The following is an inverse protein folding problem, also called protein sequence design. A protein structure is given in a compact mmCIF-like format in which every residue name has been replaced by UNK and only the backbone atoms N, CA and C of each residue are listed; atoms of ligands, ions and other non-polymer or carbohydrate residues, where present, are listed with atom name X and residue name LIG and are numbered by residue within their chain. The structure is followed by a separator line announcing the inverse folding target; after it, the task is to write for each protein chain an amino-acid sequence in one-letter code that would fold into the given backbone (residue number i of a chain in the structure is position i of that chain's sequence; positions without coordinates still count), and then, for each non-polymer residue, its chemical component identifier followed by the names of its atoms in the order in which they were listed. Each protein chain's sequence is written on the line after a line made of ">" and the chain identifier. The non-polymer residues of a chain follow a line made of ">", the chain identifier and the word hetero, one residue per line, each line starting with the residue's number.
data_IF_501265627580
#
_entry.id   IF_501265627580
#
_cell.length_a   1.000
_cell.length_b   1.000
_cell.length_c   1.000
_cell.angle_alpha   90.00
_cell.angle_beta   90.00
_cell.angle_gamma   90.00
#
_symmetry.space_group_name_H-M   'P 1'
#
loop_
_entity.id
_entity.type
_entity.pdbx_description
1 polymer ?
#
# COMPACT_ATOMS: atom_id res chain seq x y z
N UNK A 1 -41.84 32.40 20.93
CA UNK A 1 -41.01 32.24 19.26
C UNK A 1 -39.13 33.04 20.04
N UNK A 2 -38.42 32.13 20.26
CA UNK A 2 -37.02 31.62 20.80
C UNK A 2 -35.90 30.67 20.38
N UNK A 3 -36.67 30.32 18.97
CA UNK A 3 -36.22 28.46 19.07
C UNK A 3 -34.88 28.30 17.93
N UNK A 4 -34.38 29.41 17.70
CA UNK A 4 -33.25 29.81 16.97
C UNK A 4 -31.98 29.82 17.36
N UNK A 5 -31.03 28.87 17.69
CA UNK A 5 -29.62 28.79 17.86
C UNK A 5 -29.49 27.92 19.19
N UNK A 6 -29.75 27.14 19.65
CA UNK A 6 -29.08 25.61 20.73
C UNK A 6 -27.60 25.16 19.70
N UNK A 7 -26.67 25.95 19.59
CA UNK A 7 -25.46 25.23 19.05
C UNK A 7 -24.77 23.86 19.09
N UNK A 8 -25.30 23.44 20.63
CA UNK A 8 -24.82 21.82 20.78
C UNK A 8 -25.92 21.51 19.78
N UNK A 9 -27.45 21.66 20.57
CA UNK A 9 -27.88 20.76 19.28
C UNK A 9 -27.71 20.46 17.91
N UNK A 10 -27.12 21.75 17.26
CA UNK A 10 -26.85 21.77 15.49
C UNK A 10 -25.96 21.10 15.75
N UNK A 11 -24.62 20.84 16.37
CA UNK A 11 -23.48 19.86 16.29
C UNK A 11 -24.30 18.44 16.60
N UNK A 12 -24.89 18.21 17.85
CA UNK A 12 -24.93 16.84 17.73
C UNK A 12 -25.84 16.77 16.11
N UNK A 13 -26.87 17.33 15.48
CA UNK A 13 -27.05 16.73 14.77
C UNK A 13 -26.06 16.86 13.30
N UNK A 14 -25.06 17.49 13.12
CA UNK A 14 -24.18 17.76 12.12
C UNK A 14 -23.32 16.02 12.60
N UNK A 15 -23.12 15.63 13.99
CA UNK A 15 -22.64 14.69 14.28
C UNK A 15 -23.49 13.29 13.31
N UNK A 16 -24.60 13.16 13.98
CA UNK A 16 -25.41 12.55 13.50
C UNK A 16 -25.75 11.89 12.00
N UNK A 17 -25.61 13.27 11.61
CA UNK A 17 -25.74 13.01 9.75
C UNK A 17 -24.68 13.29 8.96
N UNK A 18 -23.38 13.42 9.45
CA UNK A 18 -22.41 13.56 8.40
C UNK A 18 -21.48 13.33 9.33
N UNK A 19 -20.72 13.57 10.21
CA UNK A 19 -19.60 12.87 10.82
C UNK A 19 -19.78 11.03 11.60
N UNK A 20 -20.78 10.72 12.21
CA UNK A 20 -20.57 9.68 12.44
C UNK A 20 -20.44 8.30 11.68
N UNK A 21 -20.11 7.23 12.23
CA UNK A 21 -19.68 6.05 11.31
C UNK A 21 -20.92 5.47 12.23
N UNK A 22 -21.26 4.35 11.37
CA UNK A 22 -21.95 3.36 11.38
C UNK A 22 -21.72 2.84 13.11
N UNK A 23 -20.80 2.43 13.52
CA UNK A 23 -20.70 1.87 15.01
C UNK A 23 -20.77 3.00 16.01
N UNK A 24 -20.34 4.35 15.85
CA UNK A 24 -20.39 5.21 16.85
C UNK A 24 -22.35 5.78 16.87
N UNK A 25 -23.03 5.73 15.62
CA UNK A 25 -24.63 5.81 16.20
C UNK A 25 -25.23 4.21 16.39
N UNK A 26 -24.65 3.16 16.40
CA UNK A 26 -24.47 2.09 17.30
C UNK A 26 -24.57 2.38 18.26
N UNK A 27 -23.15 2.64 18.76
CA UNK A 27 -22.81 2.86 20.36
C UNK A 27 -23.11 3.87 20.81
N UNK A 28 -23.94 5.04 20.49
CA UNK A 28 -25.13 5.99 20.92
C UNK A 28 -26.33 5.31 20.95
N UNK A 29 -26.46 4.08 20.07
CA UNK A 29 -27.95 3.61 20.59
C UNK A 29 -28.44 2.74 21.16
N UNK A 30 -26.77 2.31 21.57
CA UNK A 30 -26.69 0.79 22.68
C UNK A 30 -27.20 1.22 24.21
N UNK A 31 -26.12 3.14 24.11
CA UNK A 31 -25.77 3.59 25.59
C UNK A 31 -27.38 3.74 25.77
N UNK A 32 -28.42 4.03 24.85
CA UNK A 32 -29.66 4.85 25.17
C UNK A 32 -30.59 3.20 24.89
N UNK A 33 -30.27 2.71 24.88
CA UNK A 33 -31.21 0.86 24.94
C UNK A 33 -32.09 1.03 24.37
N UNK A 34 -31.44 1.01 22.25
CA UNK A 34 -32.74 0.63 21.37
C UNK A 34 -31.89 -0.22 20.39
N UNK A 35 -33.30 -0.29 20.01
CA UNK A 35 -32.39 -1.52 18.88
C UNK A 35 -31.69 -1.12 17.85
N UNK A 36 -30.32 -1.56 17.46
CA UNK A 36 -29.77 -1.21 16.62
C UNK A 36 -30.22 -1.88 15.30
N UNK A 37 -29.74 -1.31 14.35
CA UNK A 37 -30.14 -1.64 12.49
C UNK A 37 -28.90 -2.06 12.51
N UNK A 38 -28.88 -2.69 11.05
CA UNK A 38 -27.59 -2.76 10.41
C UNK A 38 -27.30 -1.67 9.07
N UNK A 39 -28.38 -0.74 8.88
CA UNK A 39 -28.54 0.10 8.16
C UNK A 39 -27.84 1.79 8.74
N UNK A 40 -27.15 2.16 8.45
CA UNK A 40 -26.83 3.37 8.77
C UNK A 40 -27.80 4.83 8.62
N UNK A 41 -28.80 4.42 7.46
CA UNK A 41 -29.51 5.80 7.54
C UNK A 41 -30.30 5.71 8.77
N UNK A 42 -30.96 4.56 9.01
CA UNK A 42 -31.92 3.93 9.38
C UNK A 42 -31.45 4.24 11.11
N UNK A 43 -30.36 3.97 11.39
CA UNK A 43 -29.74 4.62 12.43
C UNK A 43 -29.74 5.79 12.72
N UNK A 44 -29.04 6.63 11.73
CA UNK A 44 -29.31 8.19 11.67
C UNK A 44 -30.92 8.62 12.14
N UNK A 45 -32.09 8.65 11.47
CA UNK A 45 -33.28 8.31 11.41
C UNK A 45 -33.29 8.08 13.10
N UNK A 46 -32.71 7.19 13.43
CA UNK A 46 -33.27 7.26 15.27
C UNK A 46 -32.89 7.74 15.62
N UNK A 47 -31.55 7.87 15.64
CA UNK A 47 -31.00 8.67 17.18
C UNK A 47 -31.52 10.31 17.07
N UNK A 48 -31.49 10.73 15.46
CA UNK A 48 -31.67 11.92 15.45
C UNK A 48 -33.47 12.24 15.59
N UNK A 49 -34.25 11.09 15.56
CA UNK A 49 -35.21 11.67 16.15
C UNK A 49 -35.56 11.29 17.49
N UNK A 50 -34.58 10.39 18.61
CA UNK A 50 -34.40 10.90 19.54
C UNK A 50 -33.74 11.73 20.38
N UNK A 51 -32.92 12.44 19.43
CA UNK A 51 -32.34 13.87 19.69
C UNK A 51 -33.70 15.05 19.54
N UNK A 52 -34.28 14.99 18.49
CA UNK A 52 -35.11 16.02 18.75
C UNK A 52 -36.78 15.56 19.31
N UNK A 53 -36.98 14.39 19.94
CA UNK A 53 -38.25 14.22 21.10
C UNK A 53 -37.79 14.49 22.16
N UNK A 54 -36.37 14.11 22.80
CA UNK A 54 -35.99 14.75 23.80
C UNK A 54 -35.77 16.27 24.25
N UNK A 55 -36.24 16.88 23.27
CA UNK A 55 -35.95 18.38 23.45
C UNK A 55 -36.91 19.33 25.16
N UNK A 56 -37.55 17.98 25.65
CA UNK A 56 -38.72 18.50 27.12
C UNK A 56 -37.48 17.79 28.21
N UNK A 57 -36.70 16.86 27.92
CA UNK A 57 -36.04 16.34 29.41
C UNK A 57 -34.30 16.40 28.39
N UNK A 58 -33.87 17.76 28.75
CA UNK A 58 -32.41 18.11 28.21
C UNK A 58 -31.35 17.86 28.72
N UNK A 59 -31.27 15.87 28.99
CA UNK A 59 -29.85 15.36 29.96
C UNK A 59 -29.64 14.73 29.36
N UNK A 60 -30.15 13.63 28.72
CA UNK A 60 -29.74 12.02 28.18
C UNK A 60 -29.09 11.84 27.18
N UNK A 61 -29.67 12.01 25.90
CA UNK A 61 -29.57 11.89 24.84
C UNK A 61 -28.30 12.98 23.89
N UNK A 62 -28.54 14.30 24.40
CA UNK A 62 -27.28 15.06 24.24
C UNK A 62 -26.01 15.11 24.77
N UNK A 63 -26.20 14.62 25.51
CA UNK A 63 -24.69 13.85 27.01
C UNK A 63 -24.34 12.24 25.91
N UNK A 64 -25.15 11.79 25.96
CA UNK A 64 -24.70 10.65 25.22
C UNK A 64 -23.81 10.59 24.20
N UNK A 65 -24.43 11.36 22.92
CA UNK A 65 -24.37 12.13 21.60
C UNK A 65 -22.56 12.36 22.08
N UNK A 66 -22.53 13.63 23.06
CA UNK A 66 -21.40 14.27 23.24
C UNK A 66 -20.35 13.75 23.96
N UNK A 67 -21.06 12.52 25.02
CA UNK A 67 -19.62 11.39 25.51
C UNK A 67 -19.27 10.92 24.54
N UNK A 68 -20.20 10.56 23.69
CA UNK A 68 -19.50 9.16 22.03
C UNK A 68 -18.54 10.35 21.75
N UNK A 69 -18.97 11.46 21.16
CA UNK A 69 -18.35 12.34 20.53
C UNK A 69 -16.84 12.54 21.40
N UNK A 70 -16.85 13.21 22.36
CA UNK A 70 -15.43 13.12 23.01
C UNK A 70 -14.75 12.14 23.29
N UNK A 71 -15.25 10.44 23.23
CA UNK A 71 -14.80 9.39 23.67
C UNK A 71 -14.05 9.29 22.59
N UNK A 72 -14.77 9.41 21.17
CA UNK A 72 -14.12 9.08 19.43
C UNK A 72 -13.26 10.23 19.27
N UNK A 73 -13.49 11.40 19.61
CA UNK A 73 -12.27 12.90 19.42
C UNK A 73 -12.56 13.24 18.34
N UNK A 74 -14.35 13.75 18.96
CA UNK A 74 -14.61 14.99 18.20
C UNK A 74 -14.53 16.07 19.11
N UNK A 75 -14.45 17.24 18.12
CA UNK A 75 -14.08 18.53 18.63
C UNK A 75 -15.64 19.36 18.09
N UNK A 76 -16.17 20.31 19.83
CA UNK A 76 -17.13 21.24 19.91
C UNK A 76 -16.45 22.74 19.29
N UNK A 77 -16.46 23.23 18.47
CA UNK A 77 -15.51 24.44 18.57
C UNK A 77 -17.22 25.52 17.98
N UNK A 78 -17.16 26.66 18.92
CA UNK A 78 -18.69 27.33 18.68
C UNK A 78 -18.36 28.69 18.01
N UNK A 79 -17.21 28.54 17.46
CA UNK A 79 -16.70 29.84 16.65
C UNK A 79 -16.74 29.36 15.05
N UNK A 80 -16.94 28.41 14.22
CA UNK A 80 -17.11 27.89 13.17
C UNK A 80 -18.54 27.93 12.47
N UNK A 81 -19.50 28.14 13.38
CA UNK A 81 -20.73 27.91 13.09
C UNK A 81 -21.46 29.43 11.80
N UNK A 82 -20.80 30.33 11.78
CA UNK A 82 -21.27 31.46 10.90
C UNK A 82 -20.44 32.37 9.85
N UNK A 83 -19.51 30.99 9.75
CA UNK A 83 -18.56 31.61 8.19
C UNK A 83 -18.56 30.34 7.32
N UNK A 84 -19.21 29.61 6.98
CA UNK A 84 -18.68 28.36 5.39
C UNK A 84 -19.72 28.58 4.61
N UNK A 85 -19.86 29.60 3.84
CA UNK A 85 -19.97 29.90 2.49
C UNK A 85 -18.69 29.26 1.55
N UNK A 86 -18.99 27.78 1.16
CA UNK A 86 -17.74 27.36 0.24
C UNK A 86 -16.60 26.26 0.97
N UNK A 87 -17.21 24.97 0.99
CA UNK A 87 -15.84 24.41 0.28
C UNK A 87 -16.35 22.70 0.28
N UNK A 88 -15.85 22.05 -1.16
CA UNK A 88 -15.95 20.93 -0.82
C UNK A 88 -16.73 19.59 -0.72
N UNK A 89 -18.02 18.78 -1.13
CA UNK A 89 -18.11 17.67 -0.19
C UNK A 89 -17.29 16.47 -0.80
N UNK A 90 -16.62 16.10 -0.08
CA UNK A 90 -15.88 15.15 0.21
C UNK A 90 -17.19 13.99 0.66
N UNK A 91 -18.36 13.87 0.86
CA UNK A 91 -19.13 12.86 1.44
C UNK A 91 -19.50 11.73 -0.14
N UNK A 92 -19.76 12.44 -1.28
CA UNK A 92 -19.48 11.47 -2.42
C UNK A 92 -18.06 10.34 -2.14
N UNK A 93 -17.32 10.96 -1.76
CA UNK A 93 -15.95 10.53 -2.10
C UNK A 93 -15.99 9.06 -0.78
N UNK A 94 -16.60 9.43 0.26
CA UNK A 94 -16.99 8.22 1.45
C UNK A 94 -17.65 7.01 0.95
N UNK A 95 -18.93 7.90 0.42
CA UNK A 95 -19.79 6.59 0.20
C UNK A 95 -19.51 5.90 -0.62
N UNK A 96 -18.73 6.47 -2.15
CA UNK A 96 -17.83 5.33 -3.20
C UNK A 96 -16.93 5.44 -3.34
N UNK A 97 -16.24 5.24 -2.12
CA UNK A 97 -14.76 4.69 -2.14
C UNK A 97 -14.57 3.34 -2.12
N UNK A 98 -13.27 3.13 -2.99
CA UNK A 98 -13.13 1.66 -3.56
C UNK A 98 -13.19 0.42 -2.34
N UNK A 99 -13.71 -0.39 -3.10
CA UNK A 99 -13.63 -1.51 -2.14
C UNK A 99 -12.03 -2.23 -2.51
N UNK A 100 -12.02 -2.36 -3.53
CA UNK A 100 -10.88 -2.79 -4.28
C UNK A 100 -9.59 -2.25 -4.27
N UNK A 101 -8.35 -2.95 -3.35
CA UNK A 101 -7.16 -2.31 -3.66
C UNK A 101 -6.54 -1.99 -4.54
N UNK A 102 -6.77 -2.73 -5.78
CA UNK A 102 -6.19 -2.30 -7.05
C UNK A 102 -6.37 -0.81 -7.27
N UNK A 103 -8.11 -0.73 -7.43
CA UNK A 103 -8.84 0.64 -7.76
C UNK A 103 -7.92 1.87 -7.11
N UNK A 104 -7.23 1.60 -5.90
CA UNK A 104 -6.91 2.76 -4.95
C UNK A 104 -5.52 3.22 -5.92
N UNK A 105 -4.52 1.94 -6.25
CA UNK A 105 -3.44 1.74 -6.26
C UNK A 105 -2.94 2.13 -7.54
N UNK A 106 -2.17 3.19 -7.94
CA UNK A 106 -1.29 3.08 -9.38
C UNK A 106 -0.44 1.85 -9.36
N UNK A 107 0.38 1.58 -8.00
CA UNK A 107 1.76 0.17 -7.90
C UNK A 107 1.08 -0.69 -7.11
N UNK A 108 1.44 -1.42 -8.02
CA UNK A 108 0.74 -3.09 -7.90
C UNK A 108 1.55 -3.43 -6.54
N UNK A 109 1.31 -4.43 -5.23
CA UNK A 109 2.57 -4.82 -4.70
C UNK A 109 2.34 -6.43 -4.77
N UNK A 110 3.97 -6.94 -5.36
CA UNK A 110 3.87 -8.18 -5.81
C UNK A 110 3.87 -9.17 -5.00
N UNK A 111 4.58 -8.64 -3.78
CA UNK A 111 4.74 -9.54 -2.42
C UNK A 111 3.37 -10.33 -2.26
N UNK A 112 2.52 -9.67 -2.28
CA UNK A 112 0.85 -9.67 -1.68
C UNK A 112 -0.20 -10.11 -2.94
N UNK A 113 -1.10 -11.16 -2.39
CA UNK A 113 -2.67 -11.41 -3.34
C UNK A 113 -3.78 -11.79 -2.61
N UNK A 114 -4.86 -11.49 -3.11
CA UNK A 114 -5.91 -11.87 -2.10
C UNK A 114 -6.40 -11.14 -1.08
N UNK A 115 -6.04 -9.38 -1.22
CA UNK A 115 -5.99 -8.65 -0.53
C UNK A 115 -7.33 -8.73 -0.26
N UNK A 116 -7.97 -8.25 1.19
CA UNK A 116 -8.95 -8.15 1.49
C UNK A 116 -9.12 -7.32 2.61
N UNK A 117 -10.34 -6.07 2.27
CA UNK A 117 -10.40 -5.29 3.36
C UNK A 117 -11.04 -5.58 4.86
N UNK A 118 -10.96 -5.45 5.74
CA UNK A 118 -11.28 -5.89 6.86
C UNK A 118 -12.18 -4.87 7.85
N UNK A 119 -11.77 -3.50 7.86
CA UNK A 119 -12.30 -2.64 7.90
C UNK A 119 -12.45 -1.24 7.07
N UNK A 120 -13.69 -0.17 7.31
CA UNK A 120 -14.23 0.76 6.78
C UNK A 120 -12.86 1.89 7.25
N UNK A 121 -13.05 2.65 6.06
CA UNK A 121 -12.25 3.64 5.75
C UNK A 121 -11.89 4.62 7.22
N UNK A 122 -11.59 5.10 7.71
CA UNK A 122 -11.36 5.93 8.48
C UNK A 122 -10.33 7.34 7.92
N UNK A 123 -11.03 8.14 7.65
CA UNK A 123 -11.03 9.70 6.70
C UNK A 123 -10.57 10.59 7.81
N UNK A 124 -9.39 10.93 8.09
CA UNK A 124 -9.11 12.36 8.71
C UNK A 124 -8.26 13.79 7.99
N UNK A 125 -8.20 14.88 8.15
CA UNK A 125 -8.06 15.17 7.60
C UNK A 125 -8.23 17.08 8.47
N UNK A 126 -8.31 17.84 7.75
CA UNK A 126 -7.89 19.20 8.71
C UNK A 126 -9.09 20.09 9.55
N UNK A 127 -10.20 19.18 8.93
CA UNK A 127 -11.89 19.51 9.49
C UNK A 127 -12.27 18.71 10.88
N UNK A 128 -11.84 17.30 10.58
CA UNK A 128 -11.84 16.03 11.54
C UNK A 128 -10.76 15.89 12.26
N UNK A 129 -10.19 16.56 12.92
CA UNK A 129 -9.03 16.35 14.27
C UNK A 129 -9.32 15.23 14.67
N UNK A 130 -10.01 13.98 14.39
CA UNK A 130 -10.01 13.22 14.93
C UNK A 130 -8.61 12.06 15.25
N UNK A 131 -7.99 12.88 16.13
CA UNK A 131 -6.45 12.32 16.59
C UNK A 131 -7.03 11.88 18.00
N UNK A 132 -6.40 10.37 18.27
CA UNK A 132 -5.46 9.47 17.66
C UNK A 132 -7.07 8.95 16.46
N UNK A 133 -6.65 8.65 15.48
CA UNK A 133 -7.47 7.39 15.01
C UNK A 133 -7.02 6.01 15.14
N UNK A 134 -8.16 5.72 15.52
CA UNK A 134 -8.14 4.35 16.39
C UNK A 134 -9.25 3.38 16.07
N UNK A 135 -8.32 2.00 15.43
CA UNK A 135 -9.20 0.93 14.84
C UNK A 135 -9.63 0.09 16.32
N UNK A 136 -10.70 -0.65 16.41
CA UNK A 136 -10.87 -1.51 17.49
C UNK A 136 -11.47 -2.77 16.79
N UNK A 137 -11.11 -3.89 16.64
CA UNK A 137 -11.45 -5.06 16.17
C UNK A 137 -11.13 -6.38 16.42
N UNK A 138 -11.83 -7.41 16.57
CA UNK A 138 -11.94 -8.86 16.45
C UNK A 138 -10.86 -9.03 14.89
N UNK A 139 -9.60 -9.49 15.33
CA UNK A 139 -9.32 -10.18 13.37
C UNK A 139 -9.52 -11.26 13.13
N UNK A 140 -9.74 -11.53 11.53
CA UNK A 140 -10.14 -12.24 10.88
C UNK A 140 -9.28 -13.51 11.50
N UNK A 141 -11.12 -15.42 11.44
CA UNK A 141 -10.62 -16.23 12.64
C UNK A 141 -9.63 -16.66 11.54
N UNK A 142 -8.95 -16.74 10.13
CA UNK A 142 -8.30 -17.09 8.82
C UNK A 142 -7.54 -16.50 9.63
N UNK A 143 -7.19 -15.27 9.71
CA UNK A 143 -5.79 -14.68 9.97
C UNK A 143 -5.04 -14.91 11.08
N UNK A 144 -5.92 -15.24 12.40
CA UNK A 144 -5.16 -15.26 13.81
C UNK A 144 -5.19 -17.32 13.56
N UNK A 145 -5.94 -18.28 12.92
CA UNK A 145 -5.05 -19.52 11.97
C UNK A 145 -3.75 -19.08 11.69
N UNK A 146 -3.17 -18.65 10.84
CA UNK A 146 -2.23 -18.44 10.00
C UNK A 146 -1.10 -17.99 11.20
N UNK A 147 -1.57 -17.41 12.08
CA UNK A 147 -0.41 -16.64 12.86
C UNK A 147 -0.65 -18.29 14.12
N UNK A 148 -1.33 -18.72 14.32
CA UNK A 148 -1.25 -19.44 15.72
C UNK A 148 -0.74 -21.19 15.08
N UNK A 149 -0.80 -21.50 14.32
CA UNK A 149 -0.01 -22.78 13.56
C UNK A 149 1.49 -22.00 13.29
N UNK A 150 2.42 -22.19 13.84
CA UNK A 150 4.08 -22.05 13.40
C UNK A 150 4.01 -23.13 11.92
N UNK A 151 3.73 -22.37 10.89
CA UNK A 151 3.35 -23.62 9.45
C UNK A 151 5.05 -23.52 8.70
N UNK A 152 5.31 -24.81 8.77
CA UNK A 152 6.28 -25.18 7.83
C UNK A 152 6.53 -24.00 6.76
N UNK A 153 7.85 -24.06 6.28
CA UNK A 153 7.91 -23.21 5.01
C UNK A 153 7.64 -22.72 3.65
N UNK A 154 6.56 -23.77 3.63
CA UNK A 154 5.37 -24.40 2.25
C UNK A 154 4.12 -23.17 2.21
N UNK A 155 3.67 -23.20 3.14
CA UNK A 155 2.77 -22.27 2.90
C UNK A 155 2.56 -20.94 3.37
N UNK A 156 1.84 -19.87 2.56
CA UNK A 156 1.71 -18.28 2.65
C UNK A 156 0.95 -18.29 3.56
N UNK A 157 1.93 -17.19 4.37
CA UNK A 157 1.51 -16.74 5.18
C UNK A 157 0.13 -15.57 5.21
N UNK A 158 -0.75 -15.56 5.95
CA UNK A 158 -1.44 -13.86 5.75
C UNK A 158 -0.96 -13.25 6.43
N UNK A 159 -1.45 -11.78 6.27
CA UNK A 159 -0.44 -10.50 6.53
C UNK A 159 -1.57 -9.45 6.90
N UNK A 160 -2.05 -8.91 7.74
CA UNK A 160 -2.42 -7.68 8.30
C UNK A 160 -1.47 -6.56 7.77
N UNK A 161 -2.14 -5.94 7.00
CA UNK A 161 -1.86 -4.79 6.39
C UNK A 161 -2.46 -3.21 7.11
N UNK A 162 -1.66 -2.20 7.47
CA UNK A 162 -1.94 -1.33 7.86
C UNK A 162 -2.14 -0.62 5.94
N UNK A 163 -2.79 0.21 5.69
CA UNK A 163 -2.79 0.90 4.32
C UNK A 163 -2.86 2.52 4.55
N UNK A 164 -2.35 3.49 4.16
CA UNK A 164 -2.88 5.39 4.11
C UNK A 164 -2.33 5.40 2.94
N UNK A 165 -3.76 6.19 2.71
CA UNK A 165 -3.77 7.09 1.51
C UNK A 165 -4.01 8.81 1.04
N UNK A 166 -3.17 9.20 0.59
CA UNK A 166 -3.48 10.96 0.91
C UNK A 166 -4.65 11.10 -0.98
N UNK A 167 -5.10 11.52 0.20
CA UNK A 167 -7.05 11.80 -0.97
C UNK A 167 -7.10 13.52 -1.64
N UNK A 168 -6.50 13.90 -2.72
CA UNK A 168 -6.88 15.03 -3.35
C UNK A 168 -8.26 14.85 -3.65
N UNK A 169 -8.93 16.11 -3.76
CA UNK A 169 -9.70 16.71 -4.57
C UNK A 169 -9.72 17.67 -5.69
N UNK A 170 -9.59 17.10 -6.60
CA UNK A 170 -9.09 18.22 -7.64
C UNK A 170 -9.89 18.26 -8.98
N UNK A 171 -11.22 18.98 -8.49
CA UNK A 171 -12.28 18.86 -9.53
C UNK A 171 -12.97 17.80 -9.65
N UNK A 172 -13.78 17.63 -8.84
CA UNK A 172 -14.49 15.81 -8.61
C UNK A 172 -13.51 14.61 -9.31
N UNK A 173 -12.52 14.85 -9.11
CA UNK A 173 -11.28 13.71 -9.31
C UNK A 173 -10.53 13.41 -8.37
N UNK A 174 -11.04 12.06 -7.46
CA UNK A 174 -10.37 11.49 -6.39
C UNK A 174 -9.06 11.01 -6.88
N UNK A 175 -8.00 11.56 -6.40
CA UNK A 175 -6.69 10.90 -6.61
C UNK A 175 -6.31 10.37 -5.14
N UNK A 176 -5.92 9.14 -5.44
CA UNK A 176 -5.91 8.23 -4.34
C UNK A 176 -4.17 8.04 -4.40
N UNK A 177 -3.00 8.38 -3.48
CA UNK A 177 -1.74 8.25 -3.70
C UNK A 177 -1.30 7.62 -1.94
N UNK A 178 -0.93 6.58 -2.44
CA UNK A 178 -0.25 5.83 -1.49
C UNK A 178 0.60 6.37 -0.44
N UNK A 179 0.60 7.09 0.78
CA UNK A 179 1.28 8.05 1.33
C UNK A 179 1.05 8.05 2.71
N UNK A 180 1.83 7.97 3.33
CA UNK A 180 1.70 8.13 5.30
C UNK A 180 1.65 9.22 5.56
N UNK A 181 1.52 9.81 6.93
CA UNK A 181 1.79 11.44 7.05
C UNK A 181 3.01 11.22 7.45
N UNK A 182 3.36 12.37 7.47
CA UNK A 182 5.17 12.90 8.34
C UNK A 182 5.20 12.09 10.11
N UNK A 183 6.18 11.75 10.58
CA UNK A 183 6.11 11.48 11.71
C UNK A 183 4.75 10.47 12.10
N UNK A 184 3.85 10.01 11.43
CA UNK A 184 3.11 8.79 11.41
C UNK A 184 3.63 7.85 13.15
N UNK A 185 2.81 7.69 14.34
CA UNK A 185 3.09 6.80 14.86
C UNK A 185 2.13 5.84 14.95
N UNK A 186 2.23 4.36 15.35
CA UNK A 186 1.22 3.20 15.40
C UNK A 186 1.55 2.70 17.03
N UNK A 187 0.31 2.56 17.60
CA UNK A 187 0.51 1.68 18.61
C UNK A 187 -0.56 0.20 18.29
N UNK A 188 -0.24 -0.66 19.21
CA UNK A 188 -1.17 -1.72 19.11
C UNK A 188 -1.05 -2.08 20.42
N UNK A 189 -1.75 -2.28 21.03
CA UNK A 189 -2.38 -2.19 22.16
C UNK A 189 -1.78 -1.49 23.57
N UNK A 190 -1.58 -0.22 23.21
CA UNK A 190 -0.97 0.44 23.43
C UNK A 190 0.57 0.35 23.51
N UNK A 191 1.34 -0.14 22.68
CA UNK A 191 2.34 -0.49 22.84
C UNK A 191 2.98 0.32 21.33
N UNK A 192 3.88 1.18 21.32
CA UNK A 192 4.47 1.54 20.12
C UNK A 192 5.36 0.51 19.37
N UNK A 193 5.01 0.72 17.67
CA UNK A 193 4.90 -0.37 16.39
C UNK A 193 5.55 0.87 15.59
N UNK A 194 5.60 1.91 15.61
CA UNK A 194 6.32 2.79 14.17
C UNK A 194 7.35 2.90 13.46
N UNK A 195 8.27 1.86 13.63
CA UNK A 195 9.05 1.14 13.23
C UNK A 195 8.71 -0.10 12.28
N UNK A 196 7.65 -0.03 11.82
CA UNK A 196 6.90 -1.31 11.10
C UNK A 196 6.29 -0.41 9.83
N UNK A 197 6.47 1.08 10.50
CA UNK A 197 6.17 2.13 8.55
C UNK A 197 7.08 1.71 7.98
N UNK A 198 6.80 1.41 6.35
CA UNK A 198 7.68 1.84 5.18
C UNK A 198 8.76 2.83 5.39
N UNK A 199 10.12 2.22 4.92
CA UNK A 199 10.99 3.46 4.95
C UNK A 199 10.92 4.49 4.29
N UNK A 200 11.66 5.78 4.41
CA UNK A 200 11.63 6.82 3.66
C UNK A 200 12.91 6.65 2.99
N UNK A 201 13.16 6.60 1.41
CA UNK A 201 13.93 6.83 0.56
C UNK A 201 14.50 8.15 0.18
N UNK A 202 15.39 9.06 0.37
CA UNK A 202 15.95 10.10 0.15
C UNK A 202 16.62 9.51 -1.66
N UNK A 203 16.17 10.75 -2.33
CA UNK A 203 16.86 10.64 -3.52
C UNK A 203 17.80 11.71 -3.74
N UNK A 204 19.28 11.26 -4.12
CA UNK A 204 20.08 12.32 -4.20
C UNK A 204 19.68 13.31 -4.95
N UNK A 205 19.88 14.43 -4.59
CA UNK A 205 20.06 16.01 -5.15
C UNK A 205 18.20 16.74 -4.68
N UNK A 206 17.07 16.34 -3.73
CA UNK A 206 16.21 16.90 -3.58
C UNK A 206 16.02 16.03 -2.10
N UNK A 207 15.47 17.41 -1.03
CA UNK A 207 15.60 17.16 0.13
C UNK A 207 13.88 16.52 0.04
N UNK A 208 13.52 15.67 -0.49
CA UNK A 208 12.18 15.30 0.01
C UNK A 208 12.78 13.91 0.03
N UNK A 209 12.01 13.37 0.71
CA UNK A 209 12.07 12.00 1.26
C UNK A 209 10.84 11.47 1.03
N UNK A 210 10.83 10.12 -0.67
CA UNK A 210 10.01 9.73 -0.85
C UNK A 210 9.40 8.18 0.02
N UNK A 211 8.21 8.57 0.63
CA UNK A 211 7.70 7.17 1.32
C UNK A 211 8.07 5.93 0.02
N UNK A 212 8.12 4.65 0.43
CA UNK A 212 7.71 3.67 -0.56
C UNK A 212 6.51 3.38 -0.55
N UNK A 213 5.45 2.88 -1.43
CA UNK A 213 4.56 2.94 -1.75
C UNK A 213 3.94 1.56 -1.12
N UNK A 214 4.72 1.36 -0.15
CA UNK A 214 4.50 -0.48 0.65
C UNK A 214 3.55 -0.25 1.16
N UNK A 215 2.51 -1.18 1.71
CA UNK A 215 1.95 -1.24 3.25
C UNK A 215 2.58 -1.42 4.19
N UNK A 216 2.44 -1.24 5.71
CA UNK A 216 2.78 -1.67 6.96
C UNK A 216 2.13 -2.66 7.47
N UNK A 217 3.09 -3.93 7.41
CA UNK A 217 2.90 -5.20 7.74
C UNK A 217 2.95 -5.32 9.51
N UNK A 218 1.61 -5.51 9.87
CA UNK A 218 1.53 -5.45 11.43
C UNK A 218 1.42 -6.83 12.26
N UNK A 219 1.80 -7.85 11.07
CA UNK A 219 2.07 -9.40 11.81
C UNK A 219 2.64 -9.38 13.12
N UNK A 220 4.26 -8.97 12.78
CA UNK A 220 5.03 -9.08 13.97
C UNK A 220 5.07 -8.00 14.98
N UNK A 221 3.89 -7.26 15.15
CA UNK A 221 3.13 -6.71 16.91
C UNK A 221 2.34 -7.51 17.02
N UNK A 222 1.46 -7.89 16.29
CA UNK A 222 0.37 -8.82 16.84
C UNK A 222 0.82 -10.16 17.31
N UNK A 223 2.09 -10.82 16.78
CA UNK A 223 2.55 -11.94 17.54
C UNK A 223 2.89 -11.50 18.67
N UNK A 224 3.20 -10.52 19.54
CA UNK A 224 3.15 -10.13 20.99
C UNK A 224 1.90 -10.06 21.41
N UNK A 225 0.97 -10.03 20.86
CA UNK A 225 -0.30 -10.21 21.95
C UNK A 225 -1.12 -11.26 21.15
N UNK A 226 -0.40 -12.83 22.64
CA UNK A 226 -1.46 -14.04 21.67
C UNK A 226 -2.68 -13.95 22.32
N UNK A 227 -3.42 -13.28 22.59
CA UNK A 227 -4.91 -13.34 23.19
C UNK A 227 -5.64 -12.60 22.11
N UNK A 228 -4.53 -11.64 21.81
CA UNK A 228 -5.34 -10.79 19.98
C UNK A 228 -5.73 -11.92 18.89
N UNK A 229 -5.15 -13.13 19.02
CA UNK A 229 -5.41 -14.33 17.83
C UNK A 229 -5.20 -15.41 18.58
N UNK A 230 -6.05 -15.79 19.86
CA UNK A 230 -6.11 -17.21 20.66
C UNK A 230 -7.49 -17.88 20.03
N UNK A 231 -8.00 -18.73 20.05
CA UNK A 231 -9.00 -19.68 19.84
C UNK A 231 -10.46 -19.15 20.39
N UNK A 232 -11.08 -18.82 19.38
CA UNK A 232 -12.65 -18.20 18.98
C UNK A 232 -13.19 -17.78 20.62
N UNK A 233 -13.38 -18.61 21.66
CA UNK A 233 -13.58 -18.46 22.82
C UNK A 233 -12.94 -17.73 23.97
N UNK A 234 -11.58 -17.33 23.75
CA UNK A 234 -10.18 -16.45 24.06
C UNK A 234 -10.11 -15.39 23.79
N UNK A 235 -10.61 -15.40 22.77
CA UNK A 235 -10.08 -14.31 21.63
C UNK A 235 -10.24 -12.77 22.39
N UNK A 236 -9.00 -11.71 22.48
CA UNK A 236 -9.18 -10.03 22.83
C UNK A 236 -9.67 -9.45 21.46
N UNK A 237 -10.32 -8.18 21.57
CA UNK A 237 -10.20 -6.82 20.71
C UNK A 237 -8.91 -6.40 20.37
N UNK A 238 -8.52 -6.26 19.50
CA UNK A 238 -6.95 -5.37 18.85
C UNK A 238 -7.75 -4.00 18.41
N UNK A 239 -6.50 -3.09 19.26
CA UNK A 239 -7.13 -1.56 19.44
C UNK A 239 -5.55 -1.25 18.36
N UNK A 240 -5.47 -0.88 17.34
CA UNK A 240 -5.04 -0.05 16.64
C UNK A 240 -4.65 1.60 16.64
N UNK A 241 -4.16 2.50 17.24
CA UNK A 241 -3.90 3.53 17.36
C UNK A 241 -3.30 4.47 16.74
N UNK A 242 -3.25 5.45 15.68
CA UNK A 242 -2.42 6.28 15.16
C UNK A 242 -2.66 7.90 15.04
N UNK A 243 -1.21 8.14 15.56
CA UNK A 243 -0.99 9.63 16.06
C UNK A 243 0.36 10.12 14.72
N UNK A 244 -0.27 11.03 14.17
CA UNK A 244 0.72 11.95 13.63
C UNK A 244 0.80 13.70 13.78
N UNK A 245 1.82 14.67 13.36
CA UNK A 245 1.63 15.96 13.84
C UNK A 245 0.43 16.49 12.80
N UNK A 246 -0.70 17.50 13.26
CA UNK A 246 -1.67 17.95 12.49
C UNK A 246 -1.26 19.40 12.15
N UNK A 247 -0.43 19.46 12.94
CA UNK A 247 0.54 21.10 12.30
C UNK A 247 1.03 21.21 10.90
N UNK A 248 2.08 20.09 10.41
CA UNK A 248 2.77 19.26 9.64
C UNK A 248 1.56 19.06 8.38
N UNK A 249 0.43 18.74 8.90
CA UNK A 249 -0.61 18.13 7.74
C UNK A 249 -1.56 18.69 7.32
N UNK A 250 -1.51 20.41 7.86
CA UNK A 250 -2.89 21.08 7.93
C UNK A 250 -3.86 20.81 6.55
N UNK A 251 -3.37 21.03 5.54
CA UNK A 251 -4.19 21.01 4.20
C UNK A 251 -4.73 19.56 3.70
N UNK A 252 -4.03 18.84 4.30
CA UNK A 252 -4.12 17.09 3.94
C UNK A 252 -5.18 16.68 4.55
N UNK A 253 -6.07 15.50 3.87
CA UNK A 253 -6.67 15.01 4.16
C UNK A 253 -6.16 13.07 3.85
N UNK A 254 -6.17 12.25 5.18
CA UNK A 254 -5.88 10.64 4.85
C UNK A 254 -6.83 9.82 4.98
N UNK A 255 -7.09 8.76 4.30
CA UNK A 255 -7.29 7.52 4.66
C UNK A 255 -6.74 6.66 5.27
N UNK A 256 -6.74 5.99 6.50
CA UNK A 256 -6.56 4.93 7.02
C UNK A 256 -7.33 3.41 6.61
N UNK A 257 -7.12 2.74 6.37
CA UNK A 257 -7.73 1.11 6.61
C UNK A 257 -6.85 0.02 6.87
N UNK A 258 -7.11 -0.92 6.96
CA UNK A 258 -6.84 -2.38 7.57
C UNK A 258 -7.64 -3.10 6.45
N UNK A 259 -6.15 -4.24 5.86
CA UNK A 259 -6.37 -5.08 5.11
C UNK A 259 -6.03 -6.10 5.68
N UNK A 260 -5.91 -7.84 5.08
CA UNK A 260 -5.31 -8.50 4.94
C UNK A 260 -5.20 -9.57 3.26
N UNK A 261 -4.01 -10.05 3.52
CA UNK A 261 -3.16 -10.56 2.08
C UNK A 261 -3.11 -11.81 2.60
N UNK A 262 -2.52 -12.48 1.03
CA UNK A 262 -1.59 -13.83 1.35
C UNK A 262 -0.10 -13.51 0.73
N UNK A 263 0.87 -13.74 1.29
CA UNK A 263 1.98 -13.53 1.19
C UNK A 263 2.48 -14.54 -0.63
N UNK A 264 3.18 -13.54 -0.80
CA UNK A 264 3.62 -14.45 -2.34
C UNK A 264 5.25 -13.98 -1.95
N UNK A 265 5.95 -15.42 -2.24
CA UNK A 265 7.07 -15.80 -2.29
C UNK A 265 7.99 -14.95 -3.68
N UNK A 266 9.08 -14.65 -3.92
CA UNK A 266 10.35 -13.98 -4.59
C UNK A 266 9.91 -15.29 -5.58
N UNK A 267 9.74 -16.49 -5.05
CA UNK A 267 9.99 -17.97 -5.71
C UNK A 267 8.76 -18.45 -6.69
N UNK A 268 7.56 -17.65 -6.23
CA UNK A 268 6.21 -17.76 -7.08
C UNK A 268 6.28 -16.98 -8.16
N UNK A 269 7.01 -15.31 -7.99
CA UNK A 269 7.07 -14.53 -8.88
C UNK A 269 8.19 -14.96 -10.10
N UNK A 270 8.91 -15.63 -9.53
CA UNK A 270 10.32 -15.88 -10.37
C UNK A 270 9.47 -17.08 -11.35
N UNK A 271 8.73 -17.87 -10.77
CA UNK A 271 8.00 -19.11 -11.75
C UNK A 271 7.02 -18.15 -12.67
N UNK A 272 6.04 -17.45 -12.45
CA UNK A 272 5.35 -17.04 -13.52
C UNK A 272 6.07 -16.16 -14.33
N UNK A 273 7.05 -15.14 -14.14
CA UNK A 273 7.79 -14.92 -15.22
C UNK A 273 8.66 -15.91 -15.83
N UNK A 274 9.21 -16.96 -15.46
CA UNK A 274 9.47 -18.00 -16.24
C UNK A 274 8.99 -18.58 -16.94
N UNK A 275 7.48 -18.70 -16.86
CA UNK A 275 6.32 -18.96 -18.02
C UNK A 275 5.84 -18.39 -19.21
N UNK A 276 6.44 -17.02 -18.36
CA UNK A 276 6.17 -16.38 -20.04
C UNK A 276 6.95 -16.79 -21.60
N UNK A 277 6.74 -16.09 -22.46
CA UNK A 277 7.74 -16.65 -23.55
C UNK A 277 8.82 -15.82 -23.54
N UNK A 278 10.09 -16.20 -23.77
CA UNK A 278 11.54 -15.47 -24.14
C UNK A 278 11.17 -14.80 -25.27
N UNK A 279 11.99 -12.90 -24.89
CA UNK A 279 12.44 -12.76 -25.86
C UNK A 279 13.58 -13.40 -26.89
N UNK A 280 12.54 -13.65 -28.12
CA UNK A 280 13.51 -14.19 -29.50
C UNK A 280 14.74 -13.61 -29.74
N UNK A 281 15.75 -14.61 -30.03
CA UNK A 281 17.17 -13.98 -30.84
C UNK A 281 16.86 -12.79 -31.97
N UNK A 282 15.72 -13.04 -32.94
CA UNK A 282 15.34 -11.59 -33.76
C UNK A 282 15.07 -10.67 -33.14
N UNK A 283 14.17 -10.41 -32.40
CA UNK A 283 13.77 -9.24 -31.34
C UNK A 283 14.54 -8.76 -30.45
N UNK A 284 16.21 -9.86 -29.99
CA UNK A 284 17.43 -9.12 -29.10
C UNK A 284 17.91 -8.30 -30.54
N UNK A 285 18.21 -9.12 -31.80
CA UNK A 285 18.93 -8.41 -32.67
C UNK A 285 18.72 -6.79 -33.31
N UNK A 286 17.49 -6.83 -33.45
CA UNK A 286 16.52 -5.76 -33.75
C UNK A 286 17.36 -4.70 -32.88
N UNK A 287 17.03 -5.06 -31.57
CA UNK A 287 17.03 -3.93 -30.18
C UNK A 287 18.73 -3.77 -30.80
N UNK A 288 19.97 -4.78 -30.64
CA UNK A 288 20.65 -4.27 -30.63
C UNK A 288 21.47 -3.37 -31.90
N UNK A 289 20.63 -3.53 -33.37
CA UNK A 289 21.07 -2.71 -34.53
C UNK A 289 20.15 -1.63 -34.33
N UNK A 290 19.34 -1.58 -33.24
CA UNK A 290 18.76 0.27 -33.12
C UNK A 290 19.35 0.75 -31.82
N UNK A 291 20.49 0.14 -30.82
CA UNK A 291 20.96 0.80 -29.90
C UNK A 291 22.15 1.05 -30.53
N UNK A 292 23.04 0.10 -31.34
CA UNK A 292 24.19 0.55 -32.09
C UNK A 292 23.96 1.85 -32.46
N UNK A 293 23.24 1.99 -33.58
CA UNK A 293 22.81 3.06 -34.50
C UNK A 293 22.51 4.53 -34.10
N UNK A 294 22.33 4.13 -32.62
CA UNK A 294 21.79 5.05 -32.12
C UNK A 294 24.00 5.85 -31.21
N UNK A 295 24.89 5.26 -31.08
CA UNK A 295 26.03 5.34 -31.15
C UNK A 295 26.82 5.20 -31.86
N UNK A 296 26.76 6.45 -32.98
CA UNK A 296 27.78 6.78 -34.22
C UNK A 296 29.14 6.06 -34.18
N UNK A 297 29.79 5.78 -33.36
CA UNK A 297 30.90 5.03 -33.19
C UNK A 297 30.93 3.68 -32.74
N UNK A 298 30.29 3.27 -32.35
CA UNK A 298 30.08 1.34 -31.13
C UNK A 298 29.59 1.09 -32.66
N UNK A 299 30.56 -0.08 -33.05
CA UNK A 299 29.94 -1.43 -33.60
C UNK A 299 29.53 -2.04 -33.08
N UNK A 300 30.00 -2.37 -31.64
CA UNK A 300 29.71 -3.79 -31.40
C UNK A 300 28.97 -3.00 -29.51
N UNK A 301 29.23 -4.27 -28.84
CA UNK A 301 28.38 -3.80 -27.45
C UNK A 301 29.32 -4.95 -26.58
N UNK A 302 30.26 -4.36 -25.50
CA UNK A 302 30.34 -5.23 -24.40
C UNK A 302 29.61 -5.40 -23.67
N UNK A 303 29.14 -6.47 -22.97
CA UNK A 303 28.31 -7.03 -21.94
C UNK A 303 28.73 -7.73 -20.98
N UNK A 304 28.73 -7.73 -19.67
CA UNK A 304 29.19 -8.26 -18.43
C UNK A 304 27.91 -9.06 -18.02
N UNK A 305 28.21 -10.99 -18.02
CA UNK A 305 27.39 -11.37 -17.09
C UNK A 305 27.64 -11.88 -16.11
N UNK A 306 27.96 -10.64 -15.05
CA UNK A 306 28.12 -10.97 -13.57
C UNK A 306 26.90 -9.90 -13.26
N UNK A 307 25.88 -10.15 -12.49
CA UNK A 307 25.79 -9.37 -11.74
C UNK A 307 25.88 -7.90 -11.12
N UNK A 308 26.00 -6.79 -11.07
CA UNK A 308 26.38 -5.31 -10.62
C UNK A 308 25.92 -4.97 -8.97
N UNK A 309 25.13 -5.70 -8.84
CA UNK A 309 24.17 -6.02 -7.65
C UNK A 309 25.55 -6.50 -6.65
N UNK A 310 25.94 -7.92 -6.86
CA UNK A 310 26.69 -8.88 -6.26
C UNK A 310 28.08 -9.41 -6.59
N UNK A 311 27.93 -9.10 -7.36
CA UNK A 311 29.26 -9.66 -8.45
C UNK A 311 29.11 -11.40 -8.33
N UNK A 312 28.16 -11.94 -8.81
CA UNK A 312 28.18 -13.08 -9.00
C UNK A 312 27.63 -13.38 -10.66
N UNK A 313 27.90 -14.18 -11.04
CA UNK A 313 27.56 -14.83 -12.30
C UNK A 313 26.38 -15.14 -12.66
N UNK A 314 25.14 -14.48 -13.73
CA UNK A 314 24.34 -14.30 -13.81
C UNK A 314 23.65 -15.76 -13.99
N UNK A 315 22.30 -16.32 -13.60
CA UNK A 315 22.05 -17.60 -13.48
C UNK A 315 21.08 -17.47 -14.63
N UNK A 316 20.02 -16.43 -14.29
CA UNK A 316 18.64 -16.22 -14.74
C UNK A 316 18.84 -14.95 -15.56
N UNK A 317 19.06 -14.63 -16.74
CA UNK A 317 19.21 -13.20 -17.11
C UNK A 317 18.17 -12.73 -17.74
N UNK A 318 18.18 -11.67 -17.07
CA UNK A 318 16.91 -10.33 -17.20
C UNK A 318 17.18 -8.92 -17.79
N UNK A 319 16.02 -8.59 -18.35
CA UNK A 319 16.27 -7.10 -18.30
C UNK A 319 14.67 -6.84 -17.73
N UNK A 320 14.48 -4.88 -18.12
CA UNK A 320 13.06 -4.63 -18.13
C UNK A 320 12.82 -4.34 -19.70
N UNK A 321 11.63 -4.25 -20.04
CA UNK A 321 11.03 -4.07 -21.01
C UNK A 321 11.73 -2.69 -21.26
N UNK A 322 11.22 -1.78 -20.63
CA UNK A 322 11.63 -0.48 -20.97
C UNK A 322 13.39 0.18 -20.82
N UNK A 323 14.23 -0.91 -20.37
CA UNK A 323 15.64 -0.34 -20.23
C UNK A 323 16.22 0.40 -21.61
N UNK A 324 17.16 1.45 -21.43
CA UNK A 324 17.83 1.79 -22.06
C UNK A 324 19.49 1.28 -22.36
N UNK A 325 19.45 0.15 -21.87
CA UNK A 325 20.46 -0.92 -22.03
C UNK A 325 20.00 -2.45 -22.28
N UNK A 326 21.29 -2.64 -22.90
CA UNK A 326 21.07 -4.37 -23.06
C UNK A 326 21.60 -4.88 -22.30
N UNK A 327 22.55 -4.42 -21.37
CA UNK A 327 23.07 -5.64 -20.18
C UNK A 327 21.95 -6.18 -19.25
N UNK A 328 22.09 -7.66 -19.27
CA UNK A 328 21.24 -8.39 -18.40
C UNK A 328 21.42 -8.08 -16.90
N UNK A 329 20.97 -8.58 -16.02
CA UNK A 329 20.93 -8.88 -14.69
C UNK A 329 20.29 -10.30 -14.22
N UNK A 330 20.82 -10.59 -12.96
CA UNK A 330 20.22 -12.00 -12.37
C UNK A 330 18.66 -11.61 -11.91
N UNK A 331 17.70 -12.23 -12.24
CA UNK A 331 16.40 -12.36 -11.72
C UNK A 331 16.17 -12.64 -10.28
N UNK A 332 16.66 -13.60 -10.05
CA UNK A 332 16.77 -13.97 -8.40
C UNK A 332 17.40 -13.42 -7.26
N UNK A 333 18.68 -12.87 -7.56
CA UNK A 333 19.23 -11.75 -6.93
C UNK A 333 18.01 -10.42 -6.92
N UNK A 334 17.88 -9.77 -8.12
CA UNK A 334 16.80 -8.64 -8.38
C UNK A 334 15.64 -8.83 -7.81
N UNK A 335 14.93 -10.14 -7.22
CA UNK A 335 13.77 -10.02 -7.16
C UNK A 335 13.76 -10.54 -5.52
N UNK A 336 14.70 -11.41 -5.07
CA UNK A 336 15.55 -10.91 -3.28
C UNK A 336 15.55 -9.63 -2.85
N UNK A 337 16.07 -7.96 -3.58
CA UNK A 337 16.81 -7.01 -3.39
C UNK A 337 15.71 -6.46 -3.25
N UNK A 338 14.37 -7.02 -4.06
CA UNK A 338 13.29 -5.78 -4.08
C UNK A 338 12.41 -6.78 -2.94
N UNK A 339 12.28 -7.73 -2.17
CA UNK A 339 11.57 -8.20 -1.24
C UNK A 339 11.57 -8.02 0.13
N UNK A 340 12.86 -6.48 0.01
CA UNK A 340 13.04 -5.70 1.25
C UNK A 340 12.35 -4.49 0.48
N UNK A 341 12.72 -3.91 -0.46
CA UNK A 341 13.03 -2.35 -1.09
C UNK A 341 11.87 -2.14 -1.95
N UNK A 342 11.24 -3.10 -2.43
CA UNK A 342 9.97 -2.88 -3.00
C UNK A 342 10.01 -1.82 -4.11
N UNK A 343 11.09 -1.69 -4.64
CA UNK A 343 11.65 0.02 -5.35
C UNK A 343 11.44 -0.45 -7.15
N UNK A 344 11.27 -1.61 -7.38
CA UNK A 344 11.16 -1.93 -9.24
C UNK A 344 11.53 -1.11 -9.91
N UNK A 345 13.05 -0.61 -9.72
CA UNK A 345 13.85 -0.10 -10.64
C UNK A 345 15.02 -0.96 -10.97
N UNK A 346 15.17 -0.90 -12.32
CA UNK A 346 16.29 -1.44 -12.77
C UNK A 346 17.17 -1.22 -12.03
N UNK A 347 18.38 -2.09 -11.65
CA UNK A 347 19.82 -1.20 -10.77
C UNK A 347 21.12 -0.90 -11.91
N UNK A 348 20.73 -0.97 -13.24
CA UNK A 348 22.03 0.01 -14.09
C UNK A 348 21.36 1.01 -14.44
N UNK A 349 20.13 1.25 -14.86
CA UNK A 349 19.62 2.58 -15.54
C UNK A 349 18.44 2.97 -14.92
N UNK A 350 17.94 2.83 -13.56
CA UNK A 350 17.10 3.28 -12.54
C UNK A 350 15.85 3.93 -13.17
N UNK A 351 15.26 3.13 -14.28
CA UNK A 351 14.01 3.33 -15.06
C UNK A 351 13.46 1.86 -14.44
N UNK A 352 11.72 1.91 -14.07
CA UNK A 352 10.82 1.12 -13.89
C UNK A 352 10.69 -0.64 -14.74
N UNK A 353 11.09 -1.06 -13.48
CA UNK A 353 11.22 -2.44 -14.30
C UNK A 353 10.54 -2.95 -12.86
N UNK A 354 9.25 -3.42 -13.21
CA UNK A 354 8.68 -4.43 -12.00
C UNK A 354 8.55 -5.93 -12.43
N UNK A 355 7.78 -6.77 -11.89
CA UNK A 355 7.76 -7.80 -12.43
C UNK A 355 6.74 -8.34 -13.33
N UNK A 356 6.04 -7.28 -14.24
CA UNK A 356 5.03 -7.42 -15.10
C UNK A 356 6.00 -6.35 -16.38
N UNK A 357 7.15 -5.99 -16.26
CA UNK A 357 7.89 -5.11 -17.01
C UNK A 357 9.29 -6.23 -17.43
N UNK A 358 9.58 -7.47 -16.31
CA UNK A 358 10.89 -8.38 -16.79
C UNK A 358 10.56 -8.92 -18.07
N UNK A 359 11.37 -8.86 -18.75
CA UNK A 359 11.93 -10.12 -19.79
C UNK A 359 12.59 -10.92 -19.63
N UNK A 360 13.09 -12.04 -20.21
CA UNK A 360 13.85 -13.24 -20.30
C UNK A 360 14.34 -12.79 -22.10
N UNK A 361 15.51 -12.85 -22.31
CA UNK A 361 16.09 -12.76 -23.90
C UNK A 361 16.78 -14.52 -23.80
N UNK A 362 16.45 -15.21 -24.90
CA UNK A 362 16.96 -16.26 -25.34
C UNK A 362 18.28 -16.38 -25.52
N UNK A 363 18.90 -15.14 -26.19
CA UNK A 363 19.88 -15.22 -26.64
C UNK A 363 20.91 -15.35 -25.37
N UNK A 364 20.82 -14.88 -23.84
CA UNK A 364 21.67 -14.63 -22.99
C UNK A 364 21.44 -16.32 -22.50
N UNK A 365 20.03 -16.67 -22.37
CA UNK A 365 20.45 -17.76 -21.77
C UNK A 365 20.95 -18.88 -22.35
N UNK A 366 20.92 -18.88 -24.02
CA UNK A 366 21.66 -19.90 -24.66
C UNK A 366 23.22 -19.22 -24.40
N UNK A 367 23.58 -18.39 -24.60
CA UNK A 367 25.04 -18.34 -24.22
C UNK A 367 25.51 -18.76 -22.77
N UNK A 368 24.64 -18.39 -21.92
CA UNK A 368 24.99 -18.66 -20.61
C UNK A 368 25.19 -20.33 -20.32
N UNK A 369 23.96 -20.94 -21.16
CA UNK A 369 24.01 -22.71 -21.41
C UNK A 369 25.57 -23.50 -21.80
N UNK A 370 26.25 -22.04 -23.52
CA UNK A 370 27.07 -22.88 -24.02
C UNK A 370 28.30 -22.83 -23.35
N UNK A 371 28.14 -21.20 -22.70
CA UNK A 371 29.48 -20.97 -21.99
C UNK A 371 30.03 -21.39 -20.43
N UNK A 372 29.88 -22.19 -19.76
CA UNK A 372 29.72 -22.47 -18.17
C UNK A 372 30.25 -20.75 -17.16
N UNK A 373 31.53 -20.78 -17.86
CA UNK A 373 32.15 -19.63 -17.21
C UNK A 373 32.67 -18.52 -17.56
N UNK A 374 32.06 -18.40 -18.55
CA UNK A 374 31.57 -16.79 -19.21
C UNK A 374 31.74 -15.72 -18.31
N UNK A 375 32.29 -14.57 -18.43
CA UNK A 375 32.47 -13.44 -17.53
C UNK A 375 31.55 -11.93 -18.24
N UNK A 376 31.86 -12.37 -19.59
CA UNK A 376 31.29 -11.52 -20.64
C UNK A 376 31.88 -11.59 -21.74
N UNK A 377 30.52 -11.08 -22.76
CA UNK A 377 31.00 -11.32 -24.34
C UNK A 377 31.07 -9.84 -24.91
N UNK A 378 31.44 -9.75 -26.12
CA UNK A 378 31.57 -8.39 -26.83
C UNK A 378 30.69 -8.96 -28.06
N UNK A 379 29.34 -8.71 -28.29
CA UNK A 379 28.60 -9.04 -29.44
C UNK A 379 28.35 -7.57 -30.21
N UNK A 380 28.17 -8.19 -31.52
CA UNK A 380 28.57 -7.14 -33.16
C UNK A 380 27.29 -7.32 -33.38
N UNK A 381 27.32 -6.11 -34.55
CA UNK A 381 25.84 -6.38 -35.22
C UNK A 381 25.75 -7.41 -36.25
N UNK A 382 24.63 -8.02 -36.44
CA UNK A 382 24.00 -9.34 -36.76
C UNK A 382 24.05 -10.61 -35.91
N UNK A 383 24.59 -10.26 -34.45
CA UNK A 383 24.90 -11.30 -33.17
C UNK A 383 25.85 -12.24 -33.53
N UNK A 384 27.23 -11.81 -34.67
CA UNK A 384 27.90 -12.47 -33.73
C UNK A 384 28.63 -12.22 -32.80
N UNK A 385 29.43 -13.05 -31.69
CA UNK A 385 29.83 -12.68 -30.50
C UNK A 385 31.29 -13.24 -30.45
N UNK A 386 31.94 -12.57 -29.75
CA UNK A 386 33.47 -13.13 -28.83
C UNK A 386 33.40 -13.20 -27.19
N UNK A 387 33.99 -14.23 -26.55
CA UNK A 387 34.04 -13.85 -24.95
C UNK A 387 35.35 -13.11 -24.97
N UNK A 388 34.90 -12.16 -23.72
CA UNK A 388 36.30 -11.09 -23.14
C UNK A 388 37.06 -12.22 -22.86
N UNK A 389 38.41 -11.87 -23.14
CA UNK A 389 39.89 -12.22 -23.58
C UNK A 389 40.08 -13.49 -24.19
N UNK A 390 38.87 -13.99 -24.88
CA UNK A 390 39.52 -14.81 -25.95
C UNK A 390 38.61 -14.78 -27.41
N UNK A 391 39.95 -15.31 -28.64
CA UNK A 391 40.15 -15.24 -29.90
C UNK A 391 38.62 -15.31 -30.89
N UNK A 392 38.02 -16.35 -30.15
CA UNK A 392 37.08 -16.94 -31.27
C UNK A 392 35.98 -16.36 -31.64
N UNK A 393 35.37 -16.19 -32.75
CA UNK A 393 33.98 -15.29 -33.07
C UNK A 393 33.07 -16.34 -32.92
N UNK A 394 32.19 -16.28 -32.62
CA UNK A 394 30.85 -17.38 -32.68
C UNK A 394 29.76 -16.46 -33.65
N UNK A 395 29.04 -17.21 -34.26
CA UNK A 395 27.57 -16.91 -34.46
C UNK A 395 26.61 -17.35 -33.64
N UNK A 396 25.27 -16.40 -33.56
CA UNK A 396 24.32 -16.91 -33.37
C UNK A 396 23.43 -17.84 -33.62
N UNK A 397 24.15 -18.65 -34.93
CA UNK A 397 23.85 -19.83 -35.51
C UNK A 397 24.26 -21.14 -35.03
N UNK A 398 25.42 -20.93 -33.75
CA UNK A 398 26.05 -21.92 -32.84
C UNK A 398 25.49 -22.06 -31.80
N UNK A 399 23.91 -21.02 -31.53
CA UNK A 399 23.65 -21.25 -29.94
C UNK A 399 22.28 -22.00 -30.28
#
# INVERSE_FOLDING_TARGET
>A
MNGQNNPELVQCMTWILHEFTKDDLKSCLNILKRKSSDNKTELQTTLLDLLLTSQNENGNVTNVIFNQAATEGYSFNVKDSYNNLYKQDYLPIVCNFPEDYNSINKNKIYFHKDIKRITEWKIVGPRNRKQPTVFKLFLPHYFCNSLSRQIPYNYSSSNLLLKCTQIFNNNQIIQLDSYYPPKLQIFINGREFTGLLPREVYRNNSKNSIFLPAPAILNNAILKFPRSYASKSRRKIVTIKLCYDTTDNEDTVFGFGLFTSVSVSWQMIRQKILKRSMVSIENFSTKLSNYLSKKESMKYLEISLFSPLICKRIQTPFRGKNCDHLNPEDLDIYLKFNMDKELWLCTICNKPCTPDDIIVDEFFVKILNKHSNVKGIVVFEGLNYCIINESDIFSVKDL
#
